data_IF_091215974541
#
_entry.id   IF_091215974541
#
_cell.length_a   1.000
_cell.length_b   1.000
_cell.length_c   1.000
_cell.angle_alpha   90.00
_cell.angle_beta   90.00
_cell.angle_gamma   90.00
#
_symmetry.space_group_name_H-M   'P 1'
#
loop_
_entity.id
_entity.type
_entity.pdbx_description
1 polymer ?
#
# COMPACT_ATOMS: atom_id res chain seq x y z
N UNK A 1 -3.99 5.41 5.96
CA UNK A 1 -3.82 6.61 4.84
C UNK A 1 -3.84 5.34 3.54
N UNK A 2 -3.94 3.93 3.76
CA UNK A 2 -4.22 3.14 2.80
C UNK A 2 -5.48 2.65 2.66
N UNK A 3 -6.65 3.35 3.19
CA UNK A 3 -8.26 3.03 3.60
C UNK A 3 -8.48 4.18 1.94
N UNK A 4 -7.52 5.12 2.00
CA UNK A 4 -7.97 6.50 1.05
C UNK A 4 -6.94 6.32 0.04
N UNK A 5 -6.15 5.58 -0.39
CA UNK A 5 -5.57 4.68 -1.66
C UNK A 5 -6.32 3.83 -2.58
N UNK A 6 -7.11 3.00 -1.80
CA UNK A 6 -7.57 1.91 -2.13
C UNK A 6 -8.83 2.41 -2.76
N UNK A 7 -9.48 3.54 -2.77
CA UNK A 7 -10.57 4.39 -3.07
C UNK A 7 -10.66 4.42 -4.65
N UNK A 8 -9.73 5.01 -5.30
CA UNK A 8 -9.74 4.99 -6.86
C UNK A 8 -9.88 3.63 -7.25
N UNK A 9 -8.93 2.24 -6.99
CA UNK A 9 -9.67 1.35 -7.40
C UNK A 9 -11.08 0.96 -7.21
N UNK A 10 -11.72 1.08 -6.25
CA UNK A 10 -12.73 0.88 -5.90
C UNK A 10 -13.81 1.74 -6.92
N UNK A 11 -13.69 2.83 -6.81
CA UNK A 11 -14.38 3.35 -7.99
C UNK A 11 -14.45 3.38 -9.54
N UNK A 12 -13.15 2.58 -9.58
CA UNK A 12 -12.84 1.88 -11.17
C UNK A 12 -13.82 1.18 -11.01
N UNK A 13 -14.08 -0.52 -10.07
CA UNK A 13 -15.02 -1.08 -10.85
C UNK A 13 -16.50 -0.68 -10.20
N UNK A 14 -16.84 0.12 -9.47
CA UNK A 14 -18.33 0.55 -9.03
C UNK A 14 -18.62 1.68 -10.18
N UNK A 15 -17.94 2.47 -10.57
CA UNK A 15 -18.71 3.42 -11.88
C UNK A 15 -19.65 3.04 -13.01
N UNK A 16 -18.95 1.80 -13.13
CA UNK A 16 -19.65 1.42 -15.19
C UNK A 16 -21.08 0.85 -14.74
N UNK A 17 -21.38 0.62 -13.21
CA UNK A 17 -22.52 0.30 -13.13
C UNK A 17 -23.72 1.04 -12.61
N UNK A 18 -23.19 2.26 -11.76
CA UNK A 18 -24.07 3.49 -11.75
C UNK A 18 -24.73 4.37 -12.69
N UNK A 19 -26.16 4.47 -11.99
CA UNK A 19 -26.72 6.12 -13.30
C UNK A 19 -25.72 6.89 -13.08
N UNK A 20 -25.89 7.27 -14.56
CA UNK A 20 -24.58 8.42 -15.16
C UNK A 20 -24.14 9.75 -14.01
N UNK A 21 -26.00 10.23 -13.43
CA UNK A 21 -26.16 11.07 -11.73
C UNK A 21 -24.89 11.11 -10.63
N UNK A 22 -24.86 9.66 -10.41
CA UNK A 22 -23.98 8.80 -9.22
C UNK A 22 -22.63 8.92 -9.41
N UNK A 23 -22.56 8.17 -11.00
CA UNK A 23 -21.47 7.65 -11.58
C UNK A 23 -20.01 8.77 -11.33
N UNK A 24 -20.78 10.09 -11.84
CA UNK A 24 -19.90 11.73 -11.64
C UNK A 24 -19.49 12.15 -10.22
N UNK A 25 -20.55 11.65 -9.31
CA UNK A 25 -20.12 12.42 -8.34
C UNK A 25 -19.21 11.08 -7.87
N UNK A 26 -19.23 9.71 -7.69
CA UNK A 26 -18.27 8.87 -7.49
C UNK A 26 -17.00 9.42 -8.05
N UNK A 27 -16.87 9.24 -9.22
CA UNK A 27 -15.68 9.81 -10.21
C UNK A 27 -14.80 11.03 -9.31
N UNK A 28 -15.46 11.70 -9.05
CA UNK A 28 -15.06 13.14 -8.31
C UNK A 28 -14.51 12.97 -7.30
N UNK A 29 -15.61 12.08 -6.23
CA UNK A 29 -15.11 11.33 -4.73
C UNK A 29 -13.76 10.65 -5.23
N UNK A 30 -13.71 9.66 -5.85
CA UNK A 30 -12.51 8.95 -5.64
C UNK A 30 -11.26 9.72 -6.03
N UNK A 31 -11.45 10.54 -7.39
CA UNK A 31 -10.36 11.36 -7.68
C UNK A 31 -9.89 12.30 -6.07
N UNK A 32 -10.55 12.87 -5.46
CA UNK A 32 -10.17 13.90 -4.18
C UNK A 32 -9.51 13.15 -3.20
N UNK A 33 -10.22 11.82 -2.67
CA UNK A 33 -9.80 10.94 -1.73
C UNK A 33 -8.59 10.44 -2.22
N UNK A 34 -8.15 9.88 -3.43
CA UNK A 34 -7.06 9.69 -3.94
C UNK A 34 -6.29 10.66 -3.90
N UNK A 35 -6.15 12.12 -4.47
CA UNK A 35 -4.78 12.77 -4.18
C UNK A 35 -5.06 13.01 -2.56
N UNK A 36 -5.78 13.05 -1.46
CA UNK A 36 -5.74 13.34 -0.30
C UNK A 36 -4.63 12.33 0.19
N UNK A 37 -4.85 11.19 -0.17
CA UNK A 37 -4.16 10.28 0.27
C UNK A 37 -2.69 9.72 -0.18
N UNK A 38 -2.70 10.51 -1.44
CA UNK A 38 -1.03 11.09 -2.02
C UNK A 38 -0.27 12.05 -1.50
N UNK A 39 -1.17 12.99 -1.09
CA UNK A 39 -0.33 14.03 -0.64
C UNK A 39 0.09 13.31 0.97
N UNK A 40 -0.73 13.07 1.70
CA UNK A 40 -0.08 12.16 2.81
C UNK A 40 1.15 11.43 2.44
N UNK A 41 0.94 10.17 2.04
CA UNK A 41 1.76 9.70 1.60
C UNK A 41 3.38 10.22 1.44
N UNK A 42 3.37 11.02 0.11
CA UNK A 42 4.75 11.61 -0.40
C UNK A 42 4.94 12.43 1.06
N UNK A 43 4.63 12.93 1.77
CA UNK A 43 4.98 13.68 3.42
C UNK A 43 5.60 12.15 4.44
N UNK A 44 4.80 11.05 4.04
CA UNK A 44 5.22 9.81 4.74
C UNK A 44 6.95 8.97 4.01
N UNK A 45 6.61 9.36 2.91
CA UNK A 45 7.86 8.75 2.04
C UNK A 45 9.05 9.94 2.21
N UNK A 46 9.20 10.63 2.34
CA UNK A 46 9.95 11.89 3.32
C UNK A 46 10.97 10.96 4.09
N UNK A 47 9.93 11.38 5.40
CA UNK A 47 10.31 10.60 6.67
C UNK A 47 11.20 8.85 6.28
N UNK A 48 10.29 8.21 5.67
CA UNK A 48 10.61 6.57 5.45
C UNK A 48 12.09 7.08 4.59
N UNK A 49 12.24 7.58 3.51
CA UNK A 49 13.44 7.62 2.55
C UNK A 49 15.07 8.26 3.83
N UNK A 50 14.56 9.41 4.51
CA UNK A 50 15.73 9.92 5.79
C UNK A 50 15.86 8.46 6.63
N UNK A 51 14.69 8.06 7.73
CA UNK A 51 15.33 6.64 7.79
C UNK A 51 16.00 5.91 7.35
N UNK A 52 16.19 5.51 6.36
CA UNK A 52 16.60 4.17 5.46
C UNK A 52 18.14 5.17 4.97
N UNK A 53 18.13 6.12 5.09
CA UNK A 53 19.92 7.16 4.97
C UNK A 53 20.49 7.15 5.99
N UNK A 54 19.89 7.20 7.54
CA UNK A 54 20.75 7.43 8.03
C UNK A 54 20.68 6.11 9.19
N UNK A 55 19.80 5.23 9.21
CA UNK A 55 19.68 3.60 10.11
C UNK A 55 19.66 2.87 9.30
N UNK A 56 20.48 1.92 10.12
CA UNK A 56 20.40 0.37 9.12
C UNK A 56 19.02 -0.57 8.83
N UNK A 57 18.85 -0.94 8.34
CA UNK A 57 18.05 -2.04 7.87
C UNK A 57 17.03 -2.80 9.06
N UNK A 58 15.78 -2.35 8.96
CA UNK A 58 15.13 -3.62 9.63
C UNK A 58 15.24 -5.03 9.84
N UNK A 59 15.09 -5.29 11.19
CA UNK A 59 15.42 -7.08 11.56
C UNK A 59 15.05 -7.97 10.60
N UNK A 60 15.55 -8.53 10.15
CA UNK A 60 15.13 -9.64 8.95
C UNK A 60 13.72 -10.01 8.78
N UNK A 61 13.30 -10.20 10.30
CA UNK A 61 12.05 -10.79 10.26
C UNK A 61 10.38 -9.89 10.12
N UNK A 62 11.52 -8.45 9.95
CA UNK A 62 10.01 -7.39 9.79
C UNK A 62 10.66 -6.59 8.50
N UNK A 63 11.52 -7.00 7.52
CA UNK A 63 11.55 -6.27 6.46
C UNK A 63 10.32 -6.79 5.39
N UNK A 64 9.69 -7.65 5.46
CA UNK A 64 8.64 -7.51 4.46
C UNK A 64 7.59 -6.40 5.07
N UNK A 65 7.64 -5.37 5.83
CA UNK A 65 7.01 -4.25 5.97
C UNK A 65 7.19 -2.83 5.34
N UNK A 66 8.57 -3.39 4.84
CA UNK A 66 9.19 -2.23 3.49
C UNK A 66 8.28 -2.32 2.22
N UNK A 67 7.98 -3.51 2.39
CA UNK A 67 6.91 -3.40 0.92
C UNK A 67 5.81 -2.56 0.93
N UNK A 68 5.31 -1.82 2.43
CA UNK A 68 4.03 -0.62 2.34
C UNK A 68 4.82 0.75 1.97
N UNK A 69 6.05 0.68 1.62
CA UNK A 69 6.13 2.03 0.89
C UNK A 69 5.70 1.68 -0.58
N UNK A 70 5.31 0.46 -1.23
CA UNK A 70 5.18 0.47 -2.81
C UNK A 70 3.69 0.46 -2.86
N UNK A 71 3.23 0.50 -1.75
CA UNK A 71 1.54 0.58 -2.06
C UNK A 71 1.09 1.67 -2.38
N UNK A 72 1.27 2.91 -1.78
CA UNK A 72 0.59 4.07 -2.11
C UNK A 72 0.81 4.76 -3.30
N UNK A 73 2.07 4.66 -3.98
CA UNK A 73 2.10 5.02 -5.84
C UNK A 73 1.59 3.92 -6.22
N UNK A 74 1.46 2.80 -5.98
CA UNK A 74 0.67 1.57 -6.80
C UNK A 74 -0.18 1.89 -6.86
N UNK A 75 -1.11 1.86 -5.85
CA UNK A 75 -2.52 2.59 -5.92
C UNK A 75 -2.78 3.39 -6.33
N UNK A 76 -2.08 4.61 -6.09
CA UNK A 76 -2.17 5.81 -6.97
C UNK A 76 -2.15 6.06 -8.40
N UNK A 77 -1.02 4.95 -9.04
CA UNK A 77 -1.13 4.90 -10.69
C UNK A 77 -2.44 3.96 -10.66
N UNK A 78 -2.29 3.78 -10.51
CA UNK A 78 -3.59 2.49 -10.44
C UNK A 78 -5.22 3.44 -11.13
N UNK A 79 -5.23 4.54 -9.85
CA UNK A 79 -6.46 5.12 -9.76
C UNK A 79 -6.09 6.04 -10.59
N UNK A 80 -5.13 7.35 -11.07
CA UNK A 80 -5.65 7.88 -11.73
C UNK A 80 -5.41 7.07 -13.64
N UNK A 81 -4.46 6.30 -13.80
CA UNK A 81 -4.60 5.63 -15.15
C UNK A 81 -6.52 4.79 -15.31
N UNK A 82 -7.09 4.44 -14.29
CA UNK A 82 -8.19 3.79 -14.13
C UNK A 82 -9.14 4.66 -14.56
N UNK A 83 -9.23 5.91 -13.28
CA UNK A 83 -10.38 6.53 -13.26
C UNK A 83 -10.35 7.28 -14.87
N UNK A 84 -9.18 7.91 -15.35
CA UNK A 84 -8.33 8.55 -16.45
C UNK A 84 -9.32 7.60 -17.67
N UNK A 85 -9.23 6.63 -18.04
CA UNK A 85 -9.70 5.58 -18.92
C UNK A 85 -11.26 5.70 -18.57
N UNK A 86 -11.92 5.52 -17.94
CA UNK A 86 -13.50 5.50 -17.62
C UNK A 86 -14.10 7.10 -18.24
N UNK A 87 -13.13 8.22 -18.40
CA UNK A 87 -13.54 9.85 -18.46
C UNK A 87 -14.22 9.79 -19.60
N UNK A 88 -14.08 9.37 -20.68
CA UNK A 88 -14.74 9.85 -21.75
C UNK A 88 -16.22 8.82 -21.29
N UNK A 89 -16.23 7.50 -21.06
CA UNK A 89 -17.49 7.40 -20.79
C UNK A 89 -18.28 7.84 -19.74
N UNK A 90 -17.39 8.24 -18.67
CA UNK A 90 -18.36 9.04 -17.39
C UNK A 90 -18.60 10.48 -18.38
N UNK A 91 -18.19 11.77 -18.57
CA UNK A 91 -18.42 12.81 -19.18
C UNK A 91 -18.74 13.09 -20.57
N UNK A 92 -18.40 12.08 -21.59
CA UNK A 92 -18.50 12.08 -23.23
C UNK A 92 -17.74 13.41 -23.88
N UNK A 93 -18.78 14.34 -24.62
CA UNK A 93 -18.78 15.72 -24.75
C UNK A 93 -19.26 16.84 -24.07
N UNK A 94 -19.72 16.24 -22.84
CA UNK A 94 -20.58 17.17 -22.18
C UNK A 94 -19.43 17.84 -21.31
N UNK A 95 -20.15 19.39 -21.91
CA UNK A 95 -19.02 20.47 -21.18
C UNK A 95 -18.47 20.69 -19.41
N UNK A 96 -17.62 20.52 -19.29
CA UNK A 96 -16.47 20.24 -18.15
C UNK A 96 -16.05 21.38 -17.64
N UNK A 97 -16.56 22.04 -16.86
CA UNK A 97 -15.77 23.77 -16.23
C UNK A 97 -16.07 24.83 -17.12
N UNK A 98 -17.24 24.55 -18.01
CA UNK A 98 -17.57 25.61 -18.85
C UNK A 98 -16.78 25.39 -20.04
N UNK A 99 -16.20 24.66 -20.60
CA UNK A 99 -15.01 24.19 -21.95
C UNK A 99 -16.01 23.75 -22.45
N UNK A 100 -16.24 23.91 -23.57
CA UNK A 100 -17.13 23.58 -24.81
C UNK A 100 -16.35 23.33 -26.15
N UNK A 101 -15.00 23.95 -26.10
CA UNK A 101 -13.99 23.50 -27.37
C UNK A 101 -13.42 22.76 -27.44
N UNK A 102 -13.15 21.50 -26.13
CA UNK A 102 -12.57 20.47 -26.41
C UNK A 102 -13.23 19.06 -26.05
N UNK A 103 -12.87 17.96 -26.36
CA UNK A 103 -13.51 16.78 -25.51
C UNK A 103 -12.99 16.62 -24.49
N UNK A 104 -13.73 17.05 -23.28
CA UNK A 104 -13.02 17.01 -21.69
C UNK A 104 -12.94 15.68 -21.44
N UNK A 105 -13.57 14.19 -21.97
CA UNK A 105 -13.11 12.77 -21.42
C UNK A 105 -12.08 12.32 -21.78
N UNK A 106 -11.53 12.93 -23.10
CA UNK A 106 -10.69 12.30 -23.60
C UNK A 106 -9.28 13.42 -23.19
N UNK A 107 -9.42 14.28 -22.90
CA UNK A 107 -8.33 15.08 -22.33
C UNK A 107 -7.90 14.62 -21.06
N UNK A 108 -9.10 14.16 -19.72
CA UNK A 108 -8.73 13.89 -18.87
C UNK A 108 -8.24 12.39 -18.62
N UNK A 109 -8.62 11.53 -19.98
CA UNK A 109 -7.71 10.18 -20.03
C UNK A 109 -6.57 10.27 -20.10
N UNK A 110 -6.10 10.95 -21.25
CA UNK A 110 -5.03 11.29 -21.26
C UNK A 110 -3.54 11.99 -20.05
N UNK A 111 -4.46 12.68 -19.78
CA UNK A 111 -3.70 13.59 -18.37
C UNK A 111 -3.16 12.38 -17.11
N UNK A 112 -4.73 11.55 -17.18
CA UNK A 112 -4.59 10.51 -16.22
C UNK A 112 -3.62 9.43 -16.93
N UNK A 113 -3.34 9.03 -17.81
CA UNK A 113 -2.60 7.78 -18.07
C UNK A 113 -1.27 8.81 -17.51
N UNK A 114 -0.88 9.81 -18.09
CA UNK A 114 0.41 10.34 -17.88
C UNK A 114 0.97 10.96 -16.89
N UNK A 115 -0.07 10.77 -15.56
CA UNK A 115 -0.02 11.27 -14.58
C UNK A 115 0.34 9.90 -13.96
N UNK A 116 -0.30 8.83 -14.03
CA UNK A 116 0.18 7.42 -13.77
C UNK A 116 1.49 6.75 -13.70
N UNK A 117 1.15 7.30 -15.35
CA UNK A 117 2.74 6.54 -15.62
C UNK A 117 4.22 7.39 -14.96
N UNK A 118 3.65 8.52 -14.59
CA UNK A 118 4.83 9.27 -13.48
C UNK A 118 4.97 8.69 -12.38
N UNK A 119 3.67 8.27 -12.08
CA UNK A 119 3.71 7.89 -10.41
C UNK A 119 4.17 6.32 -9.85
N UNK A 120 4.27 5.54 -11.28
CA UNK A 120 4.13 4.27 -11.03
C UNK A 120 5.51 3.95 -11.06
N UNK A 121 6.59 4.31 -12.03
CA UNK A 121 7.94 4.38 -11.99
C UNK A 121 8.37 4.34 -9.88
N UNK A 122 7.76 5.20 -9.50
CA UNK A 122 7.78 5.84 -8.23
C UNK A 122 7.70 4.38 -7.24
N UNK A 123 6.67 4.08 -7.38
CA UNK A 123 6.36 2.27 -6.66
C UNK A 123 7.16 1.23 -7.39
N UNK A 124 7.45 1.31 -8.43
CA UNK A 124 8.55 0.23 -9.01
C UNK A 124 9.88 0.87 -8.19
N UNK A 125 10.53 1.66 -8.01
CA UNK A 125 11.83 2.10 -6.73
C UNK A 125 11.27 2.07 -5.90
N UNK A 126 10.23 1.81 -5.50
CA UNK A 126 10.26 1.31 -3.49
C UNK A 126 10.09 -0.04 -3.78
N UNK A 127 9.84 -0.95 -4.86
CA UNK A 127 9.32 -2.26 -4.98
C UNK A 127 11.50 -2.94 -4.99
N UNK A 128 11.43 -2.09 -5.78
CA UNK A 128 13.17 -2.70 -5.55
C UNK A 128 14.25 -2.20 -4.63
N UNK A 129 13.92 -1.47 -3.85
CA UNK A 129 14.37 -0.92 -2.88
C UNK A 129 14.24 -1.77 -1.71
N UNK A 130 12.99 -3.21 -1.25
CA UNK A 130 12.07 -3.72 -0.76
C UNK A 130 12.62 -4.79 -1.07
N UNK A 131 12.22 -5.49 -2.24
CA UNK A 131 13.03 -6.50 -2.72
C UNK A 131 14.57 -6.57 -2.28
N UNK A 132 15.70 -5.60 -2.54
CA UNK A 132 16.80 -6.18 -2.02
C UNK A 132 17.23 -5.96 -0.41
N UNK A 133 16.29 -5.48 0.09
CA UNK A 133 16.24 -6.06 1.63
C UNK A 133 15.77 -6.72 1.71
N UNK A 134 14.86 -7.44 1.33
CA UNK A 134 14.18 -8.83 2.05
C UNK A 134 15.11 -10.04 1.42
N UNK A 135 15.87 -9.61 0.35
CA UNK A 135 16.84 -10.66 -0.20
C UNK A 135 18.28 -10.79 0.27
N UNK A 136 18.70 -9.78 0.92
CA UNK A 136 19.30 -9.99 1.75
C UNK A 136 19.53 -10.01 3.03
N UNK A 137 17.65 -10.67 3.45
CA UNK A 137 17.66 -11.22 4.86
C UNK A 137 16.82 -12.55 5.15
N UNK A 138 16.82 -13.16 3.52
CA UNK A 138 15.51 -14.17 3.99
C UNK A 138 15.88 -15.22 4.64
N UNK A 139 17.17 -15.95 4.70
CA UNK A 139 17.47 -16.91 5.34
C UNK A 139 17.88 -16.79 6.77
N UNK A 140 17.12 -15.39 7.47
CA UNK A 140 17.12 -15.51 8.80
C UNK A 140 15.80 -14.79 9.03
N UNK A 141 14.43 -14.66 8.15
CA UNK A 141 13.51 -14.57 8.49
C UNK A 141 12.60 -15.60 8.92
N UNK A 142 12.23 -15.08 10.35
CA UNK A 142 10.75 -16.05 10.69
C UNK A 142 9.41 -15.33 10.51
N UNK A 143 8.49 -16.06 10.33
CA UNK A 143 7.27 -15.20 10.11
C UNK A 143 6.53 -14.35 11.08
N UNK A 144 6.03 -13.31 10.81
CA UNK A 144 5.64 -12.54 11.34
C UNK A 144 4.76 -11.88 10.84
N UNK A 145 3.88 -10.85 11.33
CA UNK A 145 2.31 -10.83 10.80
C UNK A 145 2.85 -9.44 9.87
N UNK A 146 3.86 -8.48 9.69
CA UNK A 146 4.38 -8.22 8.65
C UNK A 146 4.63 -9.14 7.20
N UNK A 147 4.55 -10.03 7.19
CA UNK A 147 4.74 -10.85 5.50
C UNK A 147 3.44 -11.16 4.56
N UNK A 148 2.52 -10.21 5.46
CA UNK A 148 1.35 -9.89 4.18
C UNK A 148 1.64 -8.75 3.33
N UNK A 149 2.40 -7.86 4.03
CA UNK A 149 3.01 -6.88 2.99
C UNK A 149 3.64 -7.39 2.07
N UNK A 150 4.03 -8.62 1.53
CA UNK A 150 4.39 -9.51 0.26
C UNK A 150 3.31 -9.14 -0.61
N UNK A 151 2.19 -8.72 0.03
CA UNK A 151 0.67 -9.31 -1.22
C UNK A 151 0.24 -7.50 -1.28
N UNK A 152 -0.24 -6.87 -0.27
CA UNK A 152 -1.15 -5.76 -0.15
C UNK A 152 -0.75 -4.91 -1.05
N UNK A 153 1.03 -4.05 -0.39
CA UNK A 153 1.10 -3.35 -1.30
C UNK A 153 1.61 -3.81 -3.33
N UNK A 154 2.14 -4.89 -3.14
CA UNK A 154 2.62 -5.37 -4.54
C UNK A 154 1.35 -5.57 -5.45
N UNK A 155 0.00 -5.57 -4.85
CA UNK A 155 -1.27 -6.09 -5.50
C UNK A 155 -1.76 -4.44 -5.85
N UNK A 156 -1.22 -3.18 -5.08
CA UNK A 156 -1.16 -1.79 -6.09
C UNK A 156 -0.41 -1.62 -7.12
N UNK A 157 0.81 -2.43 -6.90
CA UNK A 157 1.75 -2.40 -8.07
C UNK A 157 1.54 -2.94 -9.31
N UNK A 158 0.90 -4.57 -9.27
CA UNK A 158 0.29 -5.00 -10.08
C UNK A 158 -0.64 -4.75 -10.68
N UNK A 159 -1.98 -3.80 -10.21
CA UNK A 159 -2.78 -3.32 -10.65
C UNK A 159 -2.31 -2.08 -11.31
N UNK A 160 -1.86 -1.55 -11.16
CA UNK A 160 -1.31 -0.19 -11.98
C UNK A 160 -0.48 -0.60 -13.26
N UNK A 161 0.52 -1.94 -13.09
CA UNK A 161 1.39 -2.32 -13.99
C UNK A 161 -0.32 -2.75 -15.10
N UNK A 162 -1.08 -3.66 -15.13
CA UNK A 162 -2.34 -4.14 -15.94
C UNK A 162 -3.25 -2.91 -16.69
N UNK A 163 -3.14 -1.56 -15.98
CA UNK A 163 -3.83 -0.60 -16.68
C UNK A 163 -2.86 0.01 -17.54
N UNK A 164 -1.26 0.02 -17.16
CA UNK A 164 -0.52 0.54 -18.12
C UNK A 164 -0.39 -0.05 -19.11
N UNK A 165 -0.08 -1.90 -18.90
CA UNK A 165 -0.07 -2.69 -20.17
C UNK A 165 -1.02 -2.49 -21.11
N UNK A 166 -2.90 -2.14 -20.03
CA UNK A 166 -4.09 -2.17 -21.01
C UNK A 166 -3.87 -0.33 -22.04
N UNK A 167 -2.80 0.58 -21.25
CA UNK A 167 -3.34 2.17 -21.46
C UNK A 167 -2.59 2.13 -22.86
N UNK A 168 -1.20 1.42 -23.08
CA UNK A 168 -0.35 1.04 -23.88
C UNK A 168 -0.89 0.11 -24.94
N UNK A 169 -1.99 -0.88 -25.16
CA UNK A 169 -2.40 -1.95 -25.73
C UNK A 169 -0.96 -3.18 -26.44
N UNK A 170 -0.64 -2.98 -25.22
CA UNK A 170 0.82 -3.97 -25.57
C UNK A 170 -0.01 -5.73 -24.37
N UNK A 171 0.56 -6.10 -25.43
CA UNK A 171 0.32 -7.96 -24.77
C UNK A 171 1.65 -8.65 -23.98
N UNK A 172 2.76 -8.28 -24.53
CA UNK A 172 3.86 -8.32 -23.76
C UNK A 172 3.68 -8.06 -21.78
N UNK A 173 3.25 -6.89 -21.74
CA UNK A 173 3.06 -5.77 -20.82
C UNK A 173 2.47 -7.02 -20.11
N UNK A 174 1.16 -7.17 -20.92
CA UNK A 174 -0.51 -7.73 -20.03
C UNK A 174 0.28 -9.12 -19.53
N UNK A 175 1.57 -9.72 -20.30
CA UNK A 175 1.57 -11.55 -20.14
C UNK A 175 2.47 -11.30 -19.09
N UNK A 176 3.37 -10.24 -18.71
CA UNK A 176 4.30 -9.80 -17.84
C UNK A 176 3.42 -9.81 -16.02
N UNK A 177 2.28 -8.94 -16.56
CA UNK A 177 1.17 -8.73 -15.05
C UNK A 177 0.39 -9.93 -15.14
N UNK A 178 0.00 -10.66 -15.51
CA UNK A 178 -0.30 -12.21 -15.42
C UNK A 178 0.46 -13.12 -14.54
N UNK A 179 1.68 -12.99 -15.11
CA UNK A 179 2.98 -13.50 -14.03
C UNK A 179 2.92 -13.01 -12.90
N UNK A 180 2.99 -11.73 -12.25
CA UNK A 180 2.73 -11.30 -11.64
C UNK A 180 1.60 -11.73 -10.66
N UNK A 181 0.44 -11.68 -10.98
CA UNK A 181 -0.76 -11.95 -10.73
C UNK A 181 -0.67 -13.52 -10.05
N UNK A 182 -0.48 -13.96 -10.83
CA UNK A 182 -0.01 -15.46 -10.30
C UNK A 182 0.88 -15.62 -8.86
N UNK A 183 2.25 -14.97 -8.95
CA UNK A 183 2.98 -14.45 -8.31
C UNK A 183 2.66 -14.33 -6.66
N UNK A 184 1.50 -12.81 -6.84
CA UNK A 184 0.94 -12.63 -5.22
C UNK A 184 -0.15 -13.62 -5.01
N UNK A 185 -0.56 -14.41 -6.07
CA UNK A 185 -1.90 -15.41 -5.48
C UNK A 185 -0.85 -16.78 -4.51
N UNK A 186 0.01 -17.08 -5.10
CA UNK A 186 1.05 -18.46 -3.97
C UNK A 186 1.57 -17.47 -3.26
N UNK A 187 1.72 -16.34 -3.07
CA UNK A 187 3.01 -15.72 -1.81
C UNK A 187 1.23 -15.63 -0.56
N UNK A 188 0.04 -14.91 -1.59
CA UNK A 188 -1.04 -15.02 -0.39
C UNK A 188 -1.09 -16.58 -0.05
N UNK A 189 -1.70 -17.42 -0.63
CA UNK A 189 -1.43 -18.48 -0.09
C UNK A 189 -0.09 -19.16 1.01
N UNK A 190 0.82 -18.90 0.62
CA UNK A 190 2.03 -18.51 1.51
C UNK A 190 1.89 -18.14 3.16
N UNK A 191 1.46 -17.12 2.76
CA UNK A 191 1.35 -16.09 3.88
C UNK A 191 -0.35 -16.57 4.54
N UNK A 192 -1.34 -16.85 3.66
CA UNK A 192 -2.15 -17.23 4.98
C UNK A 192 -1.98 -18.88 5.30
N UNK A 193 -1.12 -20.00 4.53
CA UNK A 193 -0.99 -21.33 5.89
C UNK A 193 0.50 -20.66 6.75
N UNK A 194 1.13 -19.54 6.35
CA UNK A 194 2.32 -19.80 7.66
C UNK A 194 1.27 -18.85 8.75
N UNK A 195 0.06 -18.05 8.56
CA UNK A 195 -0.33 -17.56 9.06
C UNK A 195 -1.25 -18.63 10.18
N UNK A 196 -1.84 -19.12 9.40
CA UNK A 196 -2.58 -20.23 10.39
C UNK A 196 -1.81 -21.79 10.95
N UNK A 197 -0.51 -21.59 11.04
CA UNK A 197 0.24 -22.65 11.53
C UNK A 197 0.41 -21.50 12.45
N UNK A 198 0.98 -20.48 12.16
CA UNK A 198 1.44 -19.71 13.59
C UNK A 198 0.44 -19.16 14.85
N UNK A 199 -1.03 -19.52 14.34
CA UNK A 199 -2.20 -19.30 15.07
C UNK A 199 -2.09 -20.69 15.41
N UNK A 200 -2.22 -21.81 15.12
CA UNK A 200 -2.38 -23.06 16.15
C UNK A 200 -1.31 -23.36 16.67
N UNK A 201 -0.39 -22.74 16.47
CA UNK A 201 1.56 -23.09 17.12
C UNK A 201 1.09 -22.16 18.98
N UNK A 202 0.46 -21.21 18.59
CA UNK A 202 0.60 -19.79 19.75
C UNK A 202 1.67 -18.77 19.32
N UNK A 203 1.92 -18.96 18.56
CA UNK A 203 3.17 -18.25 18.26
C UNK A 203 3.03 -16.63 17.99
N UNK A 204 1.19 -16.10 18.00
CA UNK A 204 1.06 -14.88 17.19
C UNK A 204 -0.55 -15.05 17.81
N UNK A 205 -0.68 -13.85 18.28
CA UNK A 205 -1.87 -13.56 18.94
C UNK A 205 -2.55 -14.31 20.75
N UNK A 206 -0.80 -14.36 21.24
CA UNK A 206 -0.79 -14.89 22.08
C UNK A 206 0.28 -14.05 23.14
N UNK A 207 0.51 -13.48 24.87
CA UNK A 207 0.67 -12.37 25.35
C UNK A 207 2.24 -12.97 25.36
N UNK A 208 2.92 -11.75 24.60
CA UNK A 208 4.24 -11.73 24.84
C UNK A 208 4.67 -12.30 23.54
N UNK A 209 4.09 -12.26 22.68
CA UNK A 209 4.77 -13.14 21.38
C UNK A 209 4.48 -12.76 20.22
N UNK A 210 3.85 -11.73 20.03
CA UNK A 210 3.80 -10.72 18.98
C UNK A 210 4.05 -9.22 19.45
N UNK A 211 3.69 -8.41 18.83
CA UNK A 211 3.98 -6.92 18.47
C UNK A 211 4.00 -6.52 20.36
N UNK A 212 3.46 -7.43 21.65
CA UNK A 212 3.54 -6.96 22.60
C UNK A 212 5.06 -7.61 22.89
N UNK A 213 5.71 -8.03 22.57
CA UNK A 213 7.18 -8.31 22.79
C UNK A 213 8.24 -7.42 23.02
N UNK A 214 7.80 -6.36 22.81
CA UNK A 214 8.97 -5.02 23.65
C UNK A 214 8.38 -4.56 24.97
N UNK A 215 6.77 -4.54 24.97
CA UNK A 215 5.95 -4.11 26.43
C UNK A 215 6.24 -4.53 27.58
N UNK A 216 7.40 -5.77 27.51
CA UNK A 216 7.53 -6.44 28.94
C UNK A 216 8.42 -5.67 29.33
N UNK A 217 9.97 -4.76 28.51
CA UNK A 217 10.40 -3.61 29.32
C UNK A 217 9.76 -2.50 30.34
N UNK A 218 8.57 -2.03 29.84
CA UNK A 218 7.62 -0.91 30.76
C UNK A 218 7.42 -1.51 32.02
N UNK A 219 6.51 -2.77 32.17
CA UNK A 219 5.83 -3.29 33.02
C UNK A 219 7.13 -3.80 33.93
N UNK A 220 8.27 -3.98 33.54
CA UNK A 220 9.13 -4.71 34.59
C UNK A 220 9.73 -3.62 35.16
N UNK A 221 9.63 -2.47 34.88
CA UNK A 221 10.45 -1.07 35.10
C UNK A 221 9.97 -0.41 35.99
N UNK A 222 8.20 -0.72 36.04
CA UNK A 222 7.35 -0.21 36.62
C UNK A 222 7.09 -1.01 38.02
N UNK A 223 7.34 -2.24 37.82
CA UNK A 223 7.55 -3.41 38.90
C UNK A 223 8.73 -2.98 40.42
N UNK A 224 9.86 -3.00 39.33
CA UNK A 224 11.10 -2.59 40.00
C UNK A 224 11.05 -1.55 40.65
N UNK A 225 10.59 -0.08 40.17
CA UNK A 225 10.31 0.94 40.46
C UNK A 225 9.46 0.92 41.74
N UNK A 226 8.21 0.83 41.42
CA UNK A 226 7.24 1.04 42.45
C UNK A 226 7.87 -0.20 44.18
N UNK A 227 8.44 -1.51 43.84
CA UNK A 227 9.80 -2.15 44.59
C UNK A 227 10.44 -1.28 45.89
N UNK A 228 11.11 -0.68 44.28
CA UNK A 228 12.52 0.36 45.21
C UNK A 228 11.77 1.44 46.02
N UNK A 229 10.59 2.04 45.54
CA UNK A 229 9.94 3.01 46.35
C UNK A 229 9.02 2.44 47.55
N UNK A 230 8.55 1.40 47.82
CA UNK A 230 8.20 0.68 48.98
C UNK A 230 9.22 0.66 49.80
N UNK A 231 10.25 -0.25 49.46
CA UNK A 231 11.37 -0.52 50.05
C UNK A 231 12.09 0.87 51.35
N UNK A 232 12.63 2.08 50.20
CA UNK A 232 12.37 2.75 50.59
C UNK A 232 11.41 3.38 51.64
N UNK A 233 10.24 3.59 51.30
CA UNK A 233 9.75 4.32 52.12
C UNK A 233 9.37 3.44 53.49
N UNK A 234 9.91 2.42 53.99
CA UNK A 234 10.29 0.85 55.31
C UNK A 234 11.12 1.30 55.67
N UNK A 235 12.38 2.03 55.35
CA UNK A 235 13.69 2.82 55.48
C UNK A 235 13.10 3.74 56.94
N UNK A 236 12.37 4.81 56.12
CA UNK A 236 12.57 5.81 57.21
C UNK A 236 10.79 5.44 58.11
N UNK A 237 11.07 4.46 58.52
CA UNK A 237 9.17 4.66 59.55
C UNK A 237 10.83 3.64 60.46
#
# INVERSE_FOLDING_TARGET
>A
IYPLLVVGPLAQTIVPYQPHYAAVKIWFGAIMLQGAGWCVALMMYAMYTQRLMVSALPDPPTRPGMFVSVGPAGYTAHALISLGRQAPKVFGDTELFGITSLPMGDVIKVIGILAGFFVILFSFWFFCVSLVSVLAGIKKMSFTLNWWAFVFPNAGLTLASIQTGTALESASINGVCSALTVGLVIMWIVCAFANIRAVWIGEIMWPGKDEDKTDNGISGEHILYNEATELRALDYS
#
